data_IF_729523524262
#
_entry.id   IF_729523524262
#
_cell.length_a   1.000
_cell.length_b   1.000
_cell.length_c   1.000
_cell.angle_alpha   90.00
_cell.angle_beta   90.00
_cell.angle_gamma   90.00
#
_symmetry.space_group_name_H-M   'P 1'
#
loop_
_entity.id
_entity.type
_entity.pdbx_description
1 polymer ?
#
# COMPACT_ATOMS: atom_id res chain seq x y z
N UNK A 1 -50.15 -43.01 -27.18
CA UNK A 1 -49.68 -41.98 -26.86
C UNK A 1 -48.00 -42.35 -26.99
N UNK A 2 -47.17 -41.22 -27.29
CA UNK A 2 -45.90 -41.22 -27.31
C UNK A 2 -45.39 -40.75 -26.10
N UNK A 3 -44.11 -41.23 -25.27
CA UNK A 3 -43.57 -40.57 -24.18
C UNK A 3 -42.31 -39.66 -24.52
N UNK A 4 -42.86 -38.39 -24.32
CA UNK A 4 -41.06 -37.42 -25.15
C UNK A 4 -40.27 -38.31 -23.70
N UNK A 5 -39.17 -38.50 -24.42
CA UNK A 5 -37.78 -38.40 -23.49
C UNK A 5 -36.99 -37.34 -22.77
N UNK A 6 -37.29 -37.66 -21.62
CA UNK A 6 -36.75 -36.73 -20.74
C UNK A 6 -35.40 -36.26 -20.60
N UNK A 7 -35.05 -35.71 -21.45
CA UNK A 7 -33.34 -35.11 -21.86
C UNK A 7 -32.81 -33.74 -20.95
N UNK A 8 -33.77 -33.24 -19.62
CA UNK A 8 -32.92 -32.65 -19.07
C UNK A 8 -32.30 -32.43 -18.11
N UNK A 9 -31.49 -33.82 -17.67
CA UNK A 9 -31.11 -34.09 -16.68
C UNK A 9 -29.26 -33.85 -17.40
N UNK A 10 -28.90 -34.27 -18.27
CA UNK A 10 -27.44 -34.41 -18.50
C UNK A 10 -27.28 -33.18 -19.53
N UNK A 11 -28.48 -32.63 -19.94
CA UNK A 11 -27.61 -30.61 -20.22
C UNK A 11 -27.67 -29.87 -19.34
N UNK A 12 -28.43 -30.39 -18.45
CA UNK A 12 -28.43 -29.51 -17.36
C UNK A 12 -27.22 -29.55 -16.36
N UNK A 13 -26.44 -30.41 -16.33
CA UNK A 13 -25.12 -30.86 -16.00
C UNK A 13 -24.30 -30.29 -16.43
N UNK A 14 -24.37 -30.54 -18.01
CA UNK A 14 -23.10 -29.46 -19.12
C UNK A 14 -23.36 -27.69 -18.87
N UNK A 15 -24.02 -27.63 -18.68
CA UNK A 15 -24.63 -26.00 -18.82
C UNK A 15 -23.74 -25.64 -17.17
N UNK A 16 -24.07 -26.55 -16.12
CA UNK A 16 -23.74 -25.97 -14.83
C UNK A 16 -21.83 -25.84 -15.25
N UNK A 17 -21.59 -27.53 -15.70
CA UNK A 17 -19.83 -27.53 -15.40
C UNK A 17 -19.27 -26.03 -16.79
N UNK A 18 -19.85 -25.46 -17.55
CA UNK A 18 -19.60 -24.50 -18.70
C UNK A 18 -19.80 -23.53 -17.36
N UNK A 19 -20.53 -23.06 -16.71
CA UNK A 19 -20.96 -21.82 -15.87
C UNK A 19 -19.36 -21.48 -14.80
N UNK A 20 -19.18 -22.84 -13.65
CA UNK A 20 -18.28 -23.01 -13.04
C UNK A 20 -16.81 -22.55 -13.62
N UNK A 21 -16.35 -23.05 -15.12
CA UNK A 21 -15.39 -23.15 -15.74
C UNK A 21 -15.25 -22.04 -16.06
N UNK A 22 -16.26 -20.78 -16.40
CA UNK A 22 -15.92 -19.11 -16.99
C UNK A 22 -16.11 -18.72 -15.55
N UNK A 23 -16.56 -19.06 -14.44
CA UNK A 23 -16.43 -18.37 -12.96
C UNK A 23 -14.75 -18.45 -12.80
N UNK A 24 -14.14 -19.85 -12.68
CA UNK A 24 -13.10 -20.09 -12.29
C UNK A 24 -11.79 -19.08 -13.52
N UNK A 25 -12.17 -19.04 -14.96
CA UNK A 25 -11.61 -18.01 -15.11
C UNK A 25 -11.31 -16.42 -15.14
N UNK A 26 -12.85 -16.18 -14.76
CA UNK A 26 -12.92 -15.05 -14.57
C UNK A 26 -12.16 -14.49 -13.01
N UNK A 27 -12.37 -14.87 -12.15
CA UNK A 27 -11.85 -15.35 -10.78
C UNK A 27 -10.00 -15.34 -11.00
N UNK A 28 -9.40 -16.08 -11.53
CA UNK A 28 -8.01 -16.16 -12.27
C UNK A 28 -7.85 -14.80 -12.78
N UNK A 29 -8.13 -14.19 -13.72
CA UNK A 29 -8.50 -13.01 -14.40
C UNK A 29 -8.12 -11.70 -13.36
N UNK A 30 -9.27 -11.82 -12.49
CA UNK A 30 -9.33 -10.45 -11.61
C UNK A 30 -8.04 -11.08 -10.33
N UNK A 31 -7.96 -12.21 -10.60
CA UNK A 31 -6.73 -11.64 -8.96
C UNK A 31 -5.71 -11.33 -9.84
N UNK A 32 -4.51 -11.75 -10.83
CA UNK A 32 -3.59 -11.59 -12.19
C UNK A 32 -3.83 -9.99 -12.24
N UNK A 33 -5.11 -9.26 -12.75
CA UNK A 33 -4.68 -7.88 -12.65
C UNK A 33 -4.75 -7.24 -11.27
N UNK A 34 -5.15 -7.92 -10.03
CA UNK A 34 -5.26 -7.22 -8.68
C UNK A 34 -3.51 -7.20 -8.29
N UNK A 35 -2.88 -8.00 -8.69
CA UNK A 35 -1.41 -8.45 -8.39
C UNK A 35 -0.49 -7.82 -9.26
N UNK A 36 -0.98 -6.96 -10.62
CA UNK A 36 -0.64 -6.23 -11.39
C UNK A 36 -0.35 -4.98 -10.96
N UNK A 37 -1.88 -4.36 -10.21
CA UNK A 37 -2.14 -3.28 -9.67
C UNK A 37 -1.17 -3.33 -8.72
N UNK A 38 -1.42 -4.36 -7.67
CA UNK A 38 -0.45 -4.04 -6.53
C UNK A 38 1.31 -4.25 -6.56
N UNK A 39 1.36 -4.53 -7.12
CA UNK A 39 3.22 -4.49 -8.19
C UNK A 39 3.11 -2.79 -8.51
N UNK A 40 2.39 -2.48 -9.21
CA UNK A 40 2.53 -1.00 -9.92
C UNK A 40 2.39 -0.17 -8.87
N UNK A 41 1.39 -0.20 -8.19
CA UNK A 41 1.10 0.59 -6.64
C UNK A 41 2.73 0.54 -5.94
N UNK A 42 3.18 -0.44 -5.41
CA UNK A 42 4.20 -0.61 -4.80
C UNK A 42 5.47 -0.07 -5.01
N UNK A 43 5.69 -0.27 -6.21
CA UNK A 43 6.90 -0.02 -6.79
C UNK A 43 6.82 2.05 -6.64
N UNK A 44 5.33 2.36 -6.43
CA UNK A 44 5.54 4.13 -6.96
C UNK A 44 5.25 4.72 -5.57
N UNK A 45 5.49 3.93 -4.90
CA UNK A 45 5.35 4.35 -3.08
C UNK A 45 6.42 4.58 -1.83
N UNK A 46 7.53 3.58 -2.41
CA UNK A 46 8.44 3.18 -1.99
C UNK A 46 9.94 3.71 -2.15
N UNK A 47 10.45 4.31 -2.23
CA UNK A 47 11.73 5.13 -2.28
C UNK A 47 12.96 3.70 -1.90
N UNK A 48 13.67 3.90 -2.76
CA UNK A 48 14.66 2.49 -2.60
C UNK A 48 15.28 2.49 -1.20
N UNK A 49 15.00 1.35 -0.71
CA UNK A 49 15.50 1.21 0.90
C UNK A 49 17.29 1.73 0.90
N UNK A 50 17.55 2.42 1.34
CA UNK A 50 19.07 2.37 2.22
C UNK A 50 19.89 1.10 2.19
N UNK A 51 20.71 1.20 0.85
CA UNK A 51 21.44 -0.22 1.44
C UNK A 51 22.83 -0.24 2.51
N UNK A 52 21.94 -0.86 3.60
CA UNK A 52 22.67 -1.02 4.96
C UNK A 52 23.64 -2.54 5.32
N UNK A 53 24.99 -2.03 5.11
CA UNK A 53 25.68 -3.24 5.35
C UNK A 53 25.63 -3.76 7.19
N UNK A 54 26.43 -5.17 8.20
CA UNK A 54 26.27 -5.66 9.21
C UNK A 54 27.20 -4.55 10.01
N UNK A 55 26.88 -3.95 10.41
CA UNK A 55 28.08 -2.90 11.11
C UNK A 55 28.28 -1.29 10.85
N UNK A 56 26.82 -0.97 10.28
CA UNK A 56 27.22 0.09 9.70
C UNK A 56 26.31 0.69 11.14
N UNK A 57 26.97 2.05 11.72
CA UNK A 57 26.48 2.68 12.57
C UNK A 57 25.65 3.54 12.20
N UNK A 58 24.18 3.53 12.58
CA UNK A 58 23.07 4.46 12.53
C UNK A 58 23.48 5.94 13.33
N UNK A 59 23.76 6.95 12.06
CA UNK A 59 23.95 7.92 13.13
C UNK A 59 23.09 8.67 12.76
N UNK A 60 22.75 9.50 13.95
CA UNK A 60 21.79 10.70 13.83
C UNK A 60 21.53 11.69 13.11
N UNK A 61 21.19 11.48 11.85
CA UNK A 61 21.18 12.69 11.03
C UNK A 61 20.08 14.11 11.20
N UNK A 62 20.46 15.16 11.34
CA UNK A 62 19.90 16.41 11.62
C UNK A 62 19.32 16.72 10.55
N UNK A 63 17.92 16.79 10.35
CA UNK A 63 17.14 17.14 9.35
C UNK A 63 16.61 18.73 9.31
N UNK A 64 16.97 19.58 8.31
CA UNK A 64 16.86 20.85 8.04
C UNK A 64 16.62 22.02 9.52
N UNK A 65 16.90 23.15 9.14
CA UNK A 65 16.30 23.78 9.69
C UNK A 65 15.17 24.48 9.54
N UNK A 66 14.17 24.16 10.06
CA UNK A 66 13.06 24.29 9.93
C UNK A 66 12.36 25.70 10.92
N UNK A 67 10.99 26.48 10.85
CA UNK A 67 10.59 27.49 10.88
C UNK A 67 9.88 26.67 12.14
N UNK A 68 9.84 26.95 13.42
CA UNK A 68 9.09 27.19 14.61
C UNK A 68 7.98 28.17 14.53
N UNK A 69 6.51 27.42 14.22
CA UNK A 69 5.19 27.90 14.55
C UNK A 69 4.60 28.07 15.38
N UNK A 70 4.76 27.25 16.51
CA UNK A 70 3.95 27.41 17.74
C UNK A 70 4.95 26.58 18.71
N UNK A 71 4.97 27.06 19.79
CA UNK A 71 5.67 25.80 20.84
C UNK A 71 4.24 25.38 22.11
N UNK A 72 4.25 24.39 22.41
CA UNK A 72 3.63 23.51 22.96
C UNK A 72 4.27 22.97 24.27
N UNK A 73 3.30 22.28 25.54
CA UNK A 73 4.08 22.00 26.17
C UNK A 73 5.06 21.03 26.77
N UNK A 74 5.03 19.92 25.43
CA UNK A 74 5.87 19.05 25.36
C UNK A 74 6.26 18.93 24.08
N UNK A 75 5.49 19.74 22.81
CA UNK A 75 5.83 19.81 21.50
C UNK A 75 6.31 21.04 20.55
N UNK A 76 7.06 20.47 19.57
CA UNK A 76 7.00 21.91 18.84
C UNK A 76 6.05 22.02 17.37
N UNK A 77 5.48 22.65 16.82
CA UNK A 77 5.00 22.68 15.52
C UNK A 77 5.87 23.65 14.92
N UNK A 78 6.70 22.51 13.68
CA UNK A 78 7.40 22.88 12.91
C UNK A 78 6.66 23.44 11.31
N UNK A 79 7.03 24.39 10.46
CA UNK A 79 6.69 24.56 9.42
C UNK A 79 7.52 23.19 8.22
N UNK A 80 6.99 22.11 8.07
CA UNK A 80 7.64 21.56 7.43
C UNK A 80 6.71 21.26 5.82
N UNK A 81 7.46 21.45 4.91
CA UNK A 81 6.96 21.04 3.68
C UNK A 81 6.25 19.66 3.24
N UNK A 82 5.21 19.63 2.78
CA UNK A 82 4.08 19.13 2.52
C UNK A 82 5.25 17.42 2.01
N UNK A 83 5.77 17.58 1.40
CA UNK A 83 6.66 16.50 1.17
C UNK A 83 7.25 15.72 2.20
N UNK A 84 7.43 15.95 2.88
CA UNK A 84 7.57 15.16 4.15
C UNK A 84 6.15 14.79 4.87
N UNK A 85 6.32 13.29 4.91
CA UNK A 85 4.96 13.13 5.68
C UNK A 85 4.86 12.28 6.57
N UNK A 86 5.70 13.45 7.72
CA UNK A 86 5.85 14.09 9.35
C UNK A 86 5.35 14.26 9.72
N UNK A 87 4.46 13.68 10.63
CA UNK A 87 3.41 15.03 11.47
C UNK A 87 3.89 16.72 11.87
N UNK A 88 3.38 18.08 11.27
CA UNK A 88 4.26 19.38 11.81
C UNK A 88 4.60 19.33 13.43
N UNK A 89 3.61 18.89 14.43
CA UNK A 89 3.89 18.57 15.86
C UNK A 89 4.78 17.35 16.16
N UNK A 90 5.84 17.76 16.52
CA UNK A 90 6.52 16.85 16.89
C UNK A 90 7.17 17.21 18.59
N UNK A 91 7.14 15.99 19.65
CA UNK A 91 7.32 15.21 20.68
C UNK A 91 9.04 15.67 20.49
N UNK A 92 9.32 16.54 21.41
CA UNK A 92 10.82 17.76 21.70
C UNK A 92 11.42 16.70 22.95
N UNK A 93 12.30 15.90 22.40
CA UNK A 93 13.32 15.92 23.92
C UNK A 93 14.76 16.23 23.31
N UNK A 94 14.79 16.80 22.23
CA UNK A 94 16.08 17.41 21.13
C UNK A 94 15.96 18.61 20.17
N UNK A 95 16.04 19.98 20.37
CA UNK A 95 15.61 20.96 19.33
C UNK A 95 17.16 21.54 19.45
N UNK A 96 17.65 21.46 18.16
CA UNK A 96 18.98 22.62 18.18
C UNK A 96 18.94 23.61 17.47
N UNK A 97 19.34 24.58 18.02
CA UNK A 97 18.91 26.34 17.71
C UNK A 97 20.13 26.26 16.43
N UNK A 98 19.22 26.92 15.33
CA UNK A 98 19.82 27.01 13.97
C UNK A 98 20.94 28.42 14.21
N UNK A 99 21.99 28.54 14.55
CA UNK A 99 23.18 29.66 14.17
C UNK A 99 23.24 30.11 13.07
N UNK A 100 22.59 30.80 12.48
CA UNK A 100 22.39 31.65 11.25
C UNK A 100 22.85 33.13 11.66
#
# INVERSE_FOLDING_TARGET
>A
MGIEPFLSKAEAATNHAVDFAKVLKDTRRALERTADQMRASTDLEWSEAPLYAVGDMLTEQWIGPYKVISLKLNAVELKLPKTLRIHPVVNVSWVKPYKG
#
